data_IF_218825771662
#
_entry.id   IF_218825771662
#
_cell.length_a   1.000
_cell.length_b   1.000
_cell.length_c   1.000
_cell.angle_alpha   90.00
_cell.angle_beta   90.00
_cell.angle_gamma   90.00
#
_symmetry.space_group_name_H-M   'P 1'
#
loop_
_entity.id
_entity.type
_entity.pdbx_description
1 polymer ?
#
# COMPACT_ATOMS: atom_id res chain seq x y z
N UNK A 1 -42.26 2.99 51.02
CA UNK A 1 -42.85 3.98 51.89
C UNK A 1 -41.52 4.87 52.78
N UNK A 2 -41.01 6.03 52.04
CA UNK A 2 -39.92 6.75 53.26
C UNK A 2 -39.42 7.75 52.46
N UNK A 3 -39.94 8.95 52.48
CA UNK A 3 -39.55 10.38 51.57
C UNK A 3 -38.28 11.09 51.53
N UNK A 4 -37.41 11.47 50.90
CA UNK A 4 -36.92 12.96 50.97
C UNK A 4 -35.58 12.82 52.09
N UNK A 5 -34.99 13.77 51.82
CA UNK A 5 -35.19 15.10 50.79
C UNK A 5 -33.77 15.47 49.98
N UNK A 6 -34.21 16.07 48.94
CA UNK A 6 -32.87 17.03 47.76
C UNK A 6 -31.59 17.68 48.52
N UNK A 7 -30.76 17.55 48.01
CA UNK A 7 -29.63 19.01 48.26
C UNK A 7 -29.02 19.19 46.94
N UNK A 8 -29.69 19.91 46.02
CA UNK A 8 -28.97 21.47 46.21
C UNK A 8 -27.67 21.82 45.03
N UNK A 9 -28.59 22.11 43.92
CA UNK A 9 -27.41 22.77 42.81
C UNK A 9 -26.47 23.92 43.54
N UNK A 10 -25.19 23.75 43.34
CA UNK A 10 -24.42 24.67 42.94
C UNK A 10 -23.81 24.74 41.74
N UNK A 11 -24.50 25.93 41.17
CA UNK A 11 -24.19 26.47 39.85
C UNK A 11 -22.44 26.86 40.35
N UNK A 12 -21.53 26.68 39.56
CA UNK A 12 -20.37 27.21 39.53
C UNK A 12 -20.25 28.39 38.79
N UNK A 13 -20.37 29.47 38.95
CA UNK A 13 -20.29 30.78 37.57
C UNK A 13 -18.91 30.93 37.93
N UNK A 14 -17.71 30.44 36.69
CA UNK A 14 -16.59 30.89 36.51
C UNK A 14 -16.49 32.16 35.01
N UNK A 15 -15.94 32.82 35.81
CA UNK A 15 -16.01 34.46 35.41
C UNK A 15 -15.09 34.27 34.24
N UNK A 16 -15.67 34.44 33.09
CA UNK A 16 -14.70 34.74 31.42
C UNK A 16 -13.77 36.09 31.98
N UNK A 17 -12.60 35.76 31.77
CA UNK A 17 -11.03 36.47 32.01
C UNK A 17 -10.90 37.24 30.12
N UNK A 18 -11.30 38.41 30.29
CA UNK A 18 -10.95 39.01 28.24
C UNK A 18 -9.68 38.93 28.39
N UNK A 19 -9.35 38.11 27.00
CA UNK A 19 -8.41 38.08 26.67
C UNK A 19 -7.60 39.21 25.90
N UNK A 20 -6.45 39.69 26.34
CA UNK A 20 -6.03 41.19 24.90
C UNK A 20 -5.85 41.11 23.76
N UNK A 21 -6.59 42.00 23.09
CA UNK A 21 -6.16 42.25 21.04
C UNK A 21 -4.81 42.55 21.17
N UNK A 22 -4.14 41.93 20.26
CA UNK A 22 -2.99 42.28 19.82
C UNK A 22 -3.45 42.71 18.10
N UNK A 23 -3.25 43.64 18.35
CA UNK A 23 -3.36 44.33 16.49
C UNK A 23 -2.02 44.59 16.41
N UNK A 24 -2.50 44.52 14.73
CA UNK A 24 -1.32 44.63 13.11
C UNK A 24 -0.25 45.04 13.58
N UNK A 25 0.60 44.35 12.23
CA UNK A 25 1.79 43.98 11.88
C UNK A 25 1.52 43.49 10.20
N UNK A 26 1.21 44.62 9.52
CA UNK A 26 1.32 44.61 8.22
C UNK A 26 2.83 45.01 7.89
N UNK A 27 3.13 43.86 6.85
CA UNK A 27 4.26 44.46 6.06
C UNK A 27 4.59 43.73 4.62
N UNK A 28 3.86 44.76 3.78
CA UNK A 28 4.34 45.14 2.50
C UNK A 28 5.71 44.94 2.23
N UNK A 29 6.22 43.85 1.43
CA UNK A 29 7.75 44.03 0.52
C UNK A 29 7.42 43.64 -0.47
N UNK A 30 7.86 44.50 -1.85
CA UNK A 30 7.51 45.14 -3.06
C UNK A 30 8.04 44.13 -4.24
N UNK A 31 7.75 44.03 -5.22
CA UNK A 31 7.82 43.16 -6.43
C UNK A 31 8.80 43.85 -7.22
N UNK A 32 9.52 42.49 -7.84
CA UNK A 32 10.98 42.84 -8.65
C UNK A 32 10.23 42.08 -10.06
N UNK A 33 9.88 42.80 -10.71
CA UNK A 33 10.45 42.26 -11.88
C UNK A 33 11.29 42.69 -13.13
N UNK A 34 11.83 41.45 -13.72
CA UNK A 34 12.63 41.61 -15.27
C UNK A 34 12.23 40.28 -15.54
N UNK A 35 11.89 39.80 -16.64
CA UNK A 35 11.64 40.12 -18.22
C UNK A 35 12.66 39.61 -18.67
N UNK A 36 12.82 38.41 -19.77
CA UNK A 36 13.19 38.76 -21.35
C UNK A 36 13.32 36.96 -21.63
N UNK A 37 12.14 37.14 -22.43
CA UNK A 37 11.85 36.26 -24.17
C UNK A 37 12.54 34.98 -24.33
N UNK A 38 11.92 34.48 -25.31
CA UNK A 38 12.25 33.40 -25.72
C UNK A 38 12.76 32.44 -27.07
N UNK A 39 12.56 31.17 -27.15
CA UNK A 39 12.70 30.23 -28.11
C UNK A 39 13.81 30.22 -29.69
N UNK A 40 14.30 29.31 -30.01
CA UNK A 40 13.13 28.26 -30.11
C UNK A 40 13.79 26.62 -31.00
N UNK A 41 13.50 25.66 -30.71
CA UNK A 41 13.07 24.64 -31.33
C UNK A 41 14.21 23.87 -32.35
N UNK A 42 14.61 22.74 -32.07
CA UNK A 42 15.50 21.47 -32.75
C UNK A 42 15.04 20.35 -32.68
N UNK A 43 14.24 19.92 -33.60
CA UNK A 43 14.21 18.62 -34.22
C UNK A 43 15.45 17.92 -35.31
N UNK A 44 15.76 16.69 -35.18
CA UNK A 44 16.12 16.32 -36.28
C UNK A 44 15.11 15.43 -37.15
N UNK A 45 15.30 15.23 -38.15
CA UNK A 45 14.64 14.26 -39.14
C UNK A 45 15.38 13.09 -39.20
N UNK A 46 14.39 11.99 -39.19
CA UNK A 46 14.72 10.44 -39.64
C UNK A 46 15.43 10.56 -41.23
N UNK A 47 15.87 9.79 -41.88
CA UNK A 47 16.67 9.52 -43.09
C UNK A 47 15.41 8.19 -43.64
N UNK A 48 14.71 8.55 -44.74
CA UNK A 48 13.84 7.44 -44.98
C UNK A 48 14.74 6.29 -46.05
N UNK A 49 14.06 4.97 -46.56
CA UNK A 49 14.16 3.88 -47.41
C UNK A 49 14.43 4.39 -48.57
N UNK A 50 15.50 3.75 -49.73
CA UNK A 50 15.69 4.17 -50.60
C UNK A 50 15.99 2.49 -51.04
N UNK A 51 15.14 2.25 -51.64
CA UNK A 51 14.57 0.48 -52.64
C UNK A 51 15.29 1.28 -54.01
N UNK A 52 16.27 0.97 -54.77
CA UNK A 52 15.92 0.28 -56.21
C UNK A 52 17.69 -0.38 -56.49
N UNK A 53 16.78 -1.28 -57.39
CA UNK A 53 17.22 -2.28 -58.24
C UNK A 53 19.12 -2.79 -58.64
N UNK A 54 18.89 -3.61 -58.90
CA UNK A 54 20.19 -4.53 -59.31
C UNK A 54 20.80 -4.22 -60.96
N UNK A 55 21.91 -5.22 -61.33
CA UNK A 55 21.77 -5.57 -62.37
C UNK A 55 22.37 -7.42 -61.60
N UNK A 56 22.33 -8.12 -62.22
CA UNK A 56 22.43 -9.58 -62.74
C UNK A 56 24.15 -9.67 -62.89
N UNK A 57 25.06 -10.56 -62.88
CA UNK A 57 26.47 -10.86 -62.87
C UNK A 57 26.31 -12.92 -62.66
N UNK A 58 26.26 -13.25 -63.61
CA UNK A 58 26.19 -15.48 -63.39
C UNK A 58 27.41 -15.61 -63.96
N UNK A 59 27.85 -16.61 -62.96
CA UNK A 59 28.68 -17.78 -63.17
C UNK A 59 29.40 -18.29 -61.57
N UNK A 60 29.76 -19.81 -61.63
CA UNK A 60 29.63 -20.76 -62.16
C UNK A 60 29.37 -21.80 -60.80
N UNK A 61 28.54 -22.83 -61.27
CA UNK A 61 28.34 -24.47 -60.40
C UNK A 61 29.51 -24.47 -59.79
N UNK A 62 29.32 -24.91 -58.57
CA UNK A 62 30.43 -25.47 -57.66
C UNK A 62 29.75 -26.49 -57.14
N UNK A 63 30.69 -28.06 -57.06
CA UNK A 63 30.27 -28.91 -56.58
C UNK A 63 29.34 -29.26 -55.43
N UNK A 64 28.36 -29.61 -55.04
CA UNK A 64 27.20 -30.00 -54.08
C UNK A 64 27.69 -30.03 -52.65
N UNK A 65 27.92 -29.39 -51.93
CA UNK A 65 28.39 -29.95 -50.75
C UNK A 65 26.85 -30.23 -50.15
N UNK A 66 27.48 -31.42 -49.60
CA UNK A 66 26.59 -31.88 -48.41
C UNK A 66 25.45 -31.12 -47.43
N UNK A 67 24.35 -30.91 -47.26
CA UNK A 67 23.30 -30.12 -46.74
C UNK A 67 23.53 -30.13 -45.25
N UNK A 68 24.24 -29.72 -44.22
CA UNK A 68 23.56 -29.62 -43.12
C UNK A 68 22.68 -29.83 -42.70
N UNK A 69 22.26 -31.25 -41.86
CA UNK A 69 21.14 -32.26 -41.80
C UNK A 69 20.77 -31.11 -40.40
N UNK A 70 19.51 -30.58 -40.55
CA UNK A 70 18.76 -29.56 -40.11
C UNK A 70 18.17 -30.25 -39.01
N UNK A 71 18.50 -29.93 -37.39
CA UNK A 71 18.26 -30.55 -36.53
C UNK A 71 16.89 -30.72 -36.59
N UNK A 72 15.93 -31.00 -36.36
CA UNK A 72 14.61 -31.47 -35.58
C UNK A 72 14.48 -30.40 -34.54
N UNK A 73 13.39 -29.52 -34.57
CA UNK A 73 12.95 -28.84 -33.47
C UNK A 73 12.70 -29.60 -32.23
N UNK A 74 13.60 -29.56 -31.31
CA UNK A 74 13.17 -30.02 -29.95
C UNK A 74 12.22 -29.00 -29.74
N UNK A 75 10.76 -30.45 -29.40
CA UNK A 75 9.56 -30.39 -28.99
C UNK A 75 9.35 -29.85 -27.58
N UNK A 76 9.75 -28.26 -27.64
CA UNK A 76 9.33 -27.84 -26.33
C UNK A 76 8.26 -28.06 -25.75
N UNK A 77 8.39 -28.77 -24.69
CA UNK A 77 7.09 -29.31 -24.15
C UNK A 77 5.66 -27.98 -23.76
N UNK A 78 4.88 -28.25 -24.18
CA UNK A 78 4.24 -27.47 -23.64
C UNK A 78 4.17 -26.61 -22.31
N UNK A 79 4.05 -25.21 -22.62
CA UNK A 79 4.37 -24.42 -21.02
C UNK A 79 3.07 -24.90 -20.15
N UNK A 80 3.36 -25.43 -19.43
CA UNK A 80 1.72 -25.79 -18.49
C UNK A 80 0.90 -24.22 -18.12
N UNK A 81 -0.41 -23.99 -18.59
CA UNK A 81 -0.93 -23.01 -18.90
C UNK A 81 -1.22 -22.61 -17.62
N UNK A 82 -0.44 -21.55 -17.10
CA UNK A 82 -0.72 -20.97 -15.72
C UNK A 82 -1.76 -20.68 -15.40
N UNK A 83 -2.45 -21.11 -13.99
CA UNK A 83 -3.86 -21.12 -13.79
C UNK A 83 -3.99 -19.76 -13.21
N UNK A 84 -4.73 -19.39 -13.36
CA UNK A 84 -5.25 -17.69 -12.78
C UNK A 84 -5.93 -17.99 -11.14
N UNK A 85 -5.61 -17.61 -10.17
CA UNK A 85 -6.56 -17.71 -8.69
C UNK A 85 -6.94 -16.36 -8.60
N UNK A 86 -8.10 -16.95 -7.96
CA UNK A 86 -9.09 -16.01 -6.52
C UNK A 86 -8.50 -16.11 -5.59
N UNK A 87 -8.13 -14.54 -5.13
CA UNK A 87 -7.80 -14.34 -3.61
C UNK A 87 -9.05 -14.77 -2.61
N UNK A 88 -9.45 -15.86 -1.81
CA UNK A 88 -10.32 -16.14 -0.96
C UNK A 88 -10.28 -15.17 0.10
N UNK A 89 -11.19 -13.97 0.06
CA UNK A 89 -11.24 -13.38 1.11
C UNK A 89 -11.70 -13.95 2.68
N UNK A 90 -12.39 -15.33 2.62
CA UNK A 90 -12.59 -15.69 4.48
C UNK A 90 -10.86 -16.50 4.80
N UNK A 91 -10.08 -16.33 3.91
CA UNK A 91 -9.27 -16.97 4.65
C UNK A 91 -8.02 -16.03 4.18
N UNK A 92 -8.20 -15.17 3.95
CA UNK A 92 -7.14 -13.77 3.74
C UNK A 92 -7.28 -12.94 5.23
N UNK A 93 -6.02 -12.53 5.34
CA UNK A 93 -6.15 -11.24 6.67
C UNK A 93 -4.92 -10.43 6.39
N UNK A 94 -5.04 -9.03 6.44
CA UNK A 94 -4.18 -8.20 6.54
C UNK A 94 -4.26 -7.28 8.18
N UNK A 95 -3.19 -7.30 8.95
CA UNK A 95 -3.30 -6.61 10.03
C UNK A 95 -2.22 -5.96 10.71
N UNK A 96 -2.49 -4.44 11.39
CA UNK A 96 -1.43 -3.49 11.08
C UNK A 96 -1.48 -3.26 12.48
N UNK A 97 -0.28 -3.24 13.27
CA UNK A 97 0.03 -2.71 14.31
C UNK A 97 0.54 -1.71 14.76
N UNK A 98 -0.29 -0.85 15.38
CA UNK A 98 0.01 0.72 15.66
C UNK A 98 0.24 0.74 17.08
N UNK A 99 1.34 1.23 16.90
CA UNK A 99 1.61 1.62 18.44
C UNK A 99 1.78 3.04 18.28
N UNK A 100 1.76 3.66 19.94
CA UNK A 100 1.53 5.03 20.62
C UNK A 100 3.02 5.44 20.52
N UNK A 101 2.98 6.61 20.41
CA UNK A 101 4.42 7.55 20.41
C UNK A 101 4.21 9.11 21.44
N UNK A 102 5.18 9.96 21.09
CA UNK A 102 4.88 10.85 22.13
C UNK A 102 5.36 10.79 23.52
N UNK A 103 5.54 11.97 24.10
CA UNK A 103 5.95 12.16 25.74
C UNK A 103 5.35 11.33 27.15
N UNK A 104 3.97 11.62 26.11
CA UNK A 104 2.76 10.80 27.22
C UNK A 104 1.97 9.56 26.26
N UNK A 105 3.15 9.04 25.58
CA UNK A 105 2.84 7.45 25.23
C UNK A 105 1.93 6.53 26.08
N UNK A 106 2.28 6.67 27.25
CA UNK A 106 1.90 5.88 28.09
C UNK A 106 0.33 5.67 28.36
N UNK A 107 -0.44 7.26 28.34
CA UNK A 107 -2.07 7.75 28.25
C UNK A 107 -2.48 7.31 26.86
N UNK A 108 -2.16 6.60 26.36
CA UNK A 108 -2.89 6.27 25.07
C UNK A 108 -2.70 4.82 24.45
N UNK A 109 -3.10 4.34 23.71
CA UNK A 109 -3.44 2.46 23.48
C UNK A 109 -2.96 2.66 22.50
N UNK A 110 -1.87 1.25 22.25
CA UNK A 110 -1.57 0.92 20.97
C UNK A 110 -2.76 0.12 20.56
N UNK A 111 -2.90 -0.01 18.97
CA UNK A 111 -3.98 -0.67 17.71
C UNK A 111 -3.68 -1.43 17.37
N UNK A 112 -4.91 -2.21 16.89
CA UNK A 112 -4.60 -3.32 15.63
C UNK A 112 -5.94 -2.74 14.81
N UNK A 113 -5.68 -2.60 13.38
CA UNK A 113 -5.74 -2.24 12.72
C UNK A 113 -6.37 -3.60 11.24
N UNK A 114 -7.30 -4.23 11.21
CA UNK A 114 -7.21 -5.48 10.28
C UNK A 114 -8.17 -5.43 8.82
N UNK A 115 -7.84 -5.72 7.71
CA UNK A 115 -8.44 -6.14 6.07
C UNK A 115 -8.73 -7.56 6.18
N UNK A 116 -10.10 -7.87 5.64
CA UNK A 116 -10.16 -9.33 5.56
C UNK A 116 -11.12 -8.95 4.06
N UNK A 117 -11.92 -7.90 3.72
CA UNK A 117 -12.77 -7.75 2.62
C UNK A 117 -11.34 -7.99 1.31
N UNK A 118 -10.36 -8.34 1.24
CA UNK A 118 -9.17 -8.84 0.49
C UNK A 118 -9.55 -9.10 -1.25
N UNK A 119 -9.55 -8.57 -2.29
CA UNK A 119 -10.13 -8.49 -3.58
C UNK A 119 -8.71 -8.74 -4.59
N UNK A 120 -8.89 -9.41 -5.46
CA UNK A 120 -8.11 -9.77 -6.08
C UNK A 120 -7.30 -11.23 -6.56
N UNK A 121 -6.59 -11.33 -7.97
CA UNK A 121 -5.80 -12.33 -8.44
C UNK A 121 -4.47 -12.49 -8.45
N UNK A 122 -3.88 -13.66 -8.79
CA UNK A 122 -2.81 -14.30 -8.48
C UNK A 122 -2.30 -15.67 -9.19
N UNK A 123 -1.34 -15.67 -10.11
CA UNK A 123 -0.45 -16.36 -10.55
C UNK A 123 0.57 -17.14 -9.90
N UNK A 124 0.31 -18.25 -9.89
CA UNK A 124 1.55 -19.08 -8.95
C UNK A 124 3.06 -18.94 -10.25
N UNK A 125 3.87 -19.08 -9.05
CA UNK A 125 5.43 -19.47 -9.73
C UNK A 125 5.30 -20.68 -10.59
N UNK A 126 5.88 -21.02 -11.78
CA UNK A 126 5.47 -22.36 -12.57
C UNK A 126 6.57 -22.15 -13.32
N UNK A 127 7.64 -23.75 -13.85
CA UNK A 127 8.28 -23.51 -14.85
C UNK A 127 9.22 -22.26 -15.13
N UNK A 128 9.96 -21.52 -14.18
CA UNK A 128 10.70 -20.77 -14.39
C UNK A 128 10.07 -19.25 -14.08
N UNK A 129 9.14 -19.27 -14.13
CA UNK A 129 8.40 -18.15 -14.81
C UNK A 129 7.72 -17.48 -12.99
N UNK A 130 8.18 -15.95 -12.91
CA UNK A 130 7.67 -15.76 -11.70
C UNK A 130 6.05 -15.75 -11.20
N UNK A 131 5.36 -15.76 -10.26
CA UNK A 131 4.12 -15.83 -9.78
C UNK A 131 4.57 -14.35 -9.46
N UNK A 132 2.83 -14.02 -9.98
CA UNK A 132 2.16 -12.45 -9.55
C UNK A 132 0.78 -12.46 -8.69
N UNK A 133 0.66 -11.33 -8.41
CA UNK A 133 -0.85 -10.83 -7.23
C UNK A 133 -0.55 -9.45 -7.85
N UNK A 134 -2.54 -9.29 -7.98
CA UNK A 134 -2.83 -7.97 -7.61
C UNK A 134 -4.12 -7.87 -6.93
N UNK A 135 -3.92 -7.06 -5.93
CA UNK A 135 -5.48 -7.35 -5.09
C UNK A 135 -5.42 -5.76 -4.58
N UNK A 136 -6.53 -5.70 -4.06
CA UNK A 136 -7.30 -4.22 -3.31
C UNK A 136 -7.96 -4.65 -2.50
N UNK A 137 -8.35 -3.42 -1.26
CA UNK A 137 -8.80 -3.38 -0.20
C UNK A 137 -9.55 -2.31 -0.05
N UNK A 138 -10.32 -2.01 0.49
CA UNK A 138 -11.44 -0.94 1.09
C UNK A 138 -10.90 -0.49 1.94
N UNK A 139 -10.43 0.80 2.65
CA UNK A 139 -10.37 1.71 3.85
C UNK A 139 -11.78 1.53 4.74
N UNK A 140 -12.60 2.11 4.16
CA UNK A 140 -13.68 2.03 4.95
C UNK A 140 -14.47 0.45 5.69
N UNK A 141 -14.12 -0.65 4.79
CA UNK A 141 -13.90 -1.75 5.51
C UNK A 141 -12.96 -2.26 6.56
N UNK A 142 -12.10 -1.55 6.93
CA UNK A 142 -11.18 -1.60 7.84
C UNK A 142 -11.98 -1.75 9.31
N UNK A 143 -11.15 -3.02 9.77
CA UNK A 143 -11.65 -2.98 11.48
C UNK A 143 -10.87 -2.50 12.24
N UNK A 144 -10.90 -2.43 13.43
CA UNK A 144 -10.04 -1.50 15.02
C UNK A 144 -10.57 -2.32 15.79
N UNK A 145 -9.12 -2.69 16.11
CA UNK A 145 -9.12 -3.29 17.82
C UNK A 145 -10.01 -5.13 18.15
N UNK A 146 -10.04 -5.96 16.84
CA UNK A 146 -10.25 -7.49 17.31
C UNK A 146 -9.69 -7.67 18.15
N UNK A 147 -10.52 -8.38 19.09
CA UNK A 147 -10.01 -9.26 20.41
C UNK A 147 -8.46 -10.30 20.07
N UNK A 148 -9.00 -11.00 19.41
CA UNK A 148 -8.24 -12.01 19.24
C UNK A 148 -6.88 -11.18 18.03
N UNK A 149 -7.02 -10.25 17.42
CA UNK A 149 -5.56 -9.67 16.69
C UNK A 149 -4.89 -8.84 17.79
N UNK A 150 -5.64 -8.14 18.91
CA UNK A 150 -4.92 -7.59 19.87
C UNK A 150 -4.27 -8.33 20.72
N UNK A 151 -4.98 -9.48 21.03
CA UNK A 151 -4.17 -10.42 21.72
C UNK A 151 -2.52 -11.30 21.36
N UNK A 152 -2.79 -11.86 20.11
CA UNK A 152 -1.79 -11.63 18.67
C UNK A 152 -0.70 -11.01 19.26
N UNK A 153 -1.19 -9.60 19.15
CA UNK A 153 -0.35 -8.39 19.14
C UNK A 153 0.76 -8.08 20.77
N UNK A 154 0.28 -8.82 21.81
CA UNK A 154 0.80 -8.65 22.78
C UNK A 154 -0.09 -7.46 23.53
N UNK A 155 -1.15 -7.10 23.18
CA UNK A 155 -1.77 -5.93 23.73
C UNK A 155 -3.07 -6.66 24.88
N UNK A 156 -2.29 -6.11 26.01
CA UNK A 156 -3.34 -6.88 26.96
C UNK A 156 -4.29 -6.15 27.54
N UNK A 157 -4.78 -4.56 27.41
CA UNK A 157 -5.11 -3.61 27.75
C UNK A 157 -6.67 -3.64 26.57
N UNK A 158 -8.04 -3.50 26.83
CA UNK A 158 -9.15 -3.43 25.73
C UNK A 158 -9.82 -2.49 25.76
N UNK A 159 -9.55 -1.37 25.03
CA UNK A 159 -10.39 -0.33 24.61
C UNK A 159 -11.76 -0.03 24.49
N UNK A 160 -12.50 0.90 25.08
CA UNK A 160 -13.51 0.81 24.94
C UNK A 160 -14.54 1.20 23.85
N UNK A 161 -15.46 0.36 23.39
CA UNK A 161 -15.75 0.69 22.25
C UNK A 161 -16.18 2.05 21.56
N UNK A 162 -16.64 3.14 22.62
CA UNK A 162 -16.64 4.35 21.90
C UNK A 162 -15.09 4.76 21.51
N UNK A 163 -13.88 4.35 22.23
CA UNK A 163 -12.83 4.81 22.05
C UNK A 163 -12.51 4.16 20.64
N UNK A 164 -12.72 2.63 20.35
CA UNK A 164 -12.22 1.97 19.42
C UNK A 164 -13.39 2.46 17.96
N UNK A 165 -14.40 3.47 18.26
CA UNK A 165 -15.07 4.09 17.25
C UNK A 165 -14.46 5.04 16.72
N UNK A 166 -14.08 5.40 17.90
CA UNK A 166 -13.26 6.95 17.54
C UNK A 166 -12.07 7.31 16.87
N UNK A 167 -11.20 6.11 17.73
CA UNK A 167 -9.76 5.95 16.48
C UNK A 167 -9.92 5.33 15.47
N UNK A 168 -11.39 4.78 14.94
CA UNK A 168 -11.52 4.47 13.08
C UNK A 168 -12.17 5.36 12.92
N UNK A 169 -12.68 6.46 13.84
CA UNK A 169 -13.75 7.87 12.41
C UNK A 169 -12.08 8.87 12.53
N UNK A 170 -11.50 8.67 13.37
CA UNK A 170 -10.00 9.40 13.27
C UNK A 170 -9.52 8.73 11.66
N UNK A 171 -9.00 7.58 12.41
CA UNK A 171 -7.98 7.03 10.97
C UNK A 171 -9.15 7.46 9.40
N UNK A 172 -9.92 6.73 9.55
CA UNK A 172 -10.65 6.99 7.94
C UNK A 172 -10.87 8.83 7.39
N UNK A 173 -10.92 9.48 8.71
CA UNK A 173 -10.98 11.18 8.00
C UNK A 173 -10.49 11.81 8.07
N UNK A 174 -9.33 11.54 9.25
CA UNK A 174 -8.43 12.53 9.05
C UNK A 174 -6.57 12.36 8.74
N UNK A 175 -6.58 10.87 9.18
CA UNK A 175 -5.16 10.10 8.52
C UNK A 175 -5.22 10.02 7.56
N UNK A 176 -6.53 8.92 6.90
CA UNK A 176 -6.07 8.06 5.22
C UNK A 176 -6.95 8.79 4.43
N UNK A 177 -8.05 9.72 4.40
CA UNK A 177 -8.83 10.38 3.85
C UNK A 177 -9.63 9.63 2.81
N UNK A 178 -10.07 8.49 3.64
CA UNK A 178 -10.93 7.27 2.88
C UNK A 178 -11.75 7.63 1.67
N UNK A 179 -12.59 8.84 1.82
CA UNK A 179 -13.37 9.12 0.72
C UNK A 179 -12.58 9.46 -0.40
N UNK A 180 -11.81 9.90 -0.46
CA UNK A 180 -10.18 10.80 -1.47
C UNK A 180 -9.86 9.63 -2.25
N UNK A 181 -9.22 8.96 -1.00
CA UNK A 181 -8.16 7.35 -1.67
C UNK A 181 -9.25 6.21 -1.11
N UNK A 182 -10.41 5.87 -1.73
CA UNK A 182 -10.78 4.48 -0.88
C UNK A 182 -10.33 3.14 -0.76
N UNK A 183 -9.15 2.98 -1.65
CA UNK A 183 -8.36 1.60 -1.69
C UNK A 183 -7.01 2.05 -1.41
N UNK A 184 -6.49 0.56 -1.05
CA UNK A 184 -4.82 0.07 -0.66
C UNK A 184 -4.96 -0.60 -2.30
N UNK A 185 -3.99 -0.52 -2.65
CA UNK A 185 -4.09 -1.58 -3.80
C UNK A 185 -2.18 -2.18 -3.74
N UNK A 186 -2.39 -3.36 -3.92
CA UNK A 186 -0.64 -4.09 -4.47
C UNK A 186 -0.38 -4.96 -5.07
N UNK A 187 0.41 -4.78 -6.11
CA UNK A 187 0.96 -5.41 -7.11
C UNK A 187 2.11 -6.42 -6.64
N UNK A 188 1.93 -7.47 -6.51
CA UNK A 188 3.53 -8.30 -6.25
C UNK A 188 4.21 -8.96 -7.07
N UNK A 189 5.62 -9.58 -7.36
CA UNK A 189 6.11 -10.19 -8.62
C UNK A 189 6.99 -11.57 -7.35
N UNK A 190 6.39 -12.44 -7.45
CA UNK A 190 7.96 -13.64 -6.90
C UNK A 190 8.88 -13.66 -7.25
N UNK A 191 10.04 -13.26 -6.82
CA UNK A 191 11.36 -13.92 -7.02
C UNK A 191 12.00 -15.36 -6.38
N UNK A 192 12.85 -15.67 -7.90
CA UNK A 192 12.99 -17.45 -7.34
C UNK A 192 13.57 -17.19 -6.52
N UNK A 193 14.78 -16.90 -5.91
CA UNK A 193 15.45 -16.99 -4.45
C UNK A 193 14.99 -15.72 -3.46
N UNK A 194 14.62 -14.82 -3.78
CA UNK A 194 14.44 -13.71 -3.02
C UNK A 194 12.99 -13.25 -2.69
N UNK A 195 12.97 -12.06 -1.73
CA UNK A 195 12.17 -11.42 -1.57
C UNK A 195 11.19 -11.27 -2.23
N UNK A 196 10.15 -11.27 -1.90
CA UNK A 196 8.66 -10.97 -2.55
C UNK A 196 8.68 -9.06 -3.43
N UNK A 197 8.52 -9.09 -4.62
CA UNK A 197 8.47 -7.50 -4.82
C UNK A 197 7.30 -6.96 -4.87
N UNK A 198 7.00 -6.36 -3.70
CA UNK A 198 5.59 -5.67 -3.88
C UNK A 198 5.35 -3.93 -4.13
N UNK A 199 4.76 -3.82 -5.35
CA UNK A 199 4.44 -2.25 -5.32
C UNK A 199 3.15 -2.02 -4.30
N UNK A 200 3.02 -1.34 -3.33
CA UNK A 200 1.69 -0.92 -2.26
C UNK A 200 1.40 0.94 -3.01
N UNK A 201 0.09 0.63 -3.38
CA UNK A 201 -0.61 1.96 -3.47
C UNK A 201 -1.59 2.23 -2.07
N UNK A 202 -1.11 3.68 -1.28
CA UNK A 202 -2.04 4.57 -0.11
C UNK A 202 -1.77 5.48 -0.35
N UNK A 203 -2.89 6.42 -0.14
CA UNK A 203 -3.28 7.87 -0.17
C UNK A 203 -2.50 8.47 -1.48
N UNK A 204 -2.96 7.91 -2.48
CA UNK A 204 -2.31 8.25 -3.73
C UNK A 204 -1.06 8.35 -4.38
N UNK A 205 -0.13 7.33 -3.21
CA UNK A 205 0.84 7.28 -3.44
C UNK A 205 1.50 5.82 -3.54
N UNK A 206 2.60 5.14 -4.43
CA UNK A 206 3.27 3.96 -4.61
C UNK A 206 4.24 3.97 -3.82
N UNK A 207 4.66 2.93 -3.03
CA UNK A 207 6.15 2.48 -2.76
C UNK A 207 6.64 0.92 -3.26
N UNK A 208 7.49 0.80 -3.19
CA UNK A 208 7.85 -0.78 -4.12
C UNK A 208 8.82 -0.94 -2.16
N UNK A 209 8.24 -2.56 -1.75
CA UNK A 209 9.05 -3.13 -0.82
C UNK A 209 9.10 -4.48 -1.40
N UNK A 210 10.71 -4.99 -0.75
CA UNK A 210 10.99 -6.43 -0.84
C UNK A 210 10.93 -6.66 0.51
N UNK A 211 9.36 -7.91 0.37
CA UNK A 211 9.17 -8.32 1.52
C UNK A 211 9.50 -9.81 2.11
N UNK A 212 9.98 -10.67 2.54
CA UNK A 212 10.58 -11.21 3.06
C UNK A 212 8.80 -12.63 3.00
N UNK A 213 7.98 -12.71 2.24
CA UNK A 213 7.01 -13.52 2.21
C UNK A 213 7.09 -14.86 2.15
N UNK A 214 6.79 -16.23 2.52
CA UNK A 214 6.77 -17.38 2.52
C UNK A 214 5.74 -17.44 1.45
N UNK A 215 5.42 -18.36 0.50
CA UNK A 215 4.91 -18.85 -0.47
C UNK A 215 4.52 -20.44 -0.50
N UNK A 216 3.44 -20.98 0.00
CA UNK A 216 3.31 -22.56 -0.09
C UNK A 216 1.93 -22.96 -1.23
N UNK A 217 3.06 -23.69 -1.43
CA UNK A 217 1.98 -23.94 -2.51
C UNK A 217 0.80 -25.18 -1.84
N UNK A 218 -0.21 -24.98 -2.48
CA UNK A 218 -1.66 -25.79 -1.67
C UNK A 218 -2.19 -26.84 -2.67
N UNK A 219 -3.24 -27.99 -2.59
CA UNK A 219 -3.99 -28.47 -3.18
C UNK A 219 -4.62 -27.65 -4.25
N UNK A 220 -5.24 -26.86 -4.20
CA UNK A 220 -6.33 -26.56 -4.63
C UNK A 220 -5.76 -24.44 -4.82
N UNK A 221 -4.81 -24.39 -4.70
CA UNK A 221 -4.12 -22.95 -4.77
C UNK A 221 -2.64 -22.38 -4.40
N UNK A 222 -2.74 -21.32 -3.77
CA UNK A 222 -1.41 -21.28 -3.07
C UNK A 222 -1.68 -20.05 -2.06
N UNK A 223 -0.60 -20.02 -0.57
CA UNK A 223 -0.80 -19.03 0.30
C UNK A 223 0.70 -18.56 0.45
N UNK A 224 0.29 -17.14 0.56
CA UNK A 224 1.59 -16.23 0.93
C UNK A 224 1.63 -15.79 2.43
N UNK A 225 2.68 -15.57 3.39
CA UNK A 225 2.16 -15.03 4.28
C UNK A 225 3.71 -14.78 4.70
N UNK A 226 3.62 -13.28 5.79
CA UNK A 226 4.67 -12.61 5.90
C UNK A 226 4.75 -10.96 6.67
N UNK A 227 6.24 -10.54 6.76
CA UNK A 227 5.83 -9.17 7.79
C UNK A 227 6.29 -8.26 6.67
N UNK A 228 5.89 -7.04 6.84
CA UNK A 228 6.57 -5.91 6.60
C UNK A 228 6.29 -4.50 7.73
N UNK A 229 7.41 -3.51 7.71
CA UNK A 229 7.75 -2.55 8.09
C UNK A 229 7.10 -1.41 7.06
N UNK A 230 6.25 -0.32 7.34
CA UNK A 230 6.24 0.80 6.63
C UNK A 230 6.26 1.98 7.06
N UNK A 231 6.70 3.39 6.71
CA UNK A 231 6.29 4.71 7.69
C UNK A 231 4.99 5.24 6.72
N UNK A 232 4.25 5.95 7.48
CA UNK A 232 2.95 6.98 7.02
C UNK A 232 3.43 7.80 5.78
N UNK A 233 4.44 8.34 6.59
CA UNK A 233 4.97 9.58 5.81
C UNK A 233 5.82 9.35 4.45
N UNK A 234 5.79 8.43 4.27
CA UNK A 234 6.74 7.33 2.86
C UNK A 234 5.41 7.85 1.67
N UNK A 235 3.72 7.59 2.30
CA UNK A 235 2.67 7.83 1.73
C UNK A 235 2.04 9.20 2.14
N UNK A 236 2.91 10.05 2.23
CA UNK A 236 2.31 11.13 2.53
C UNK A 236 1.21 11.67 3.23
N UNK A 237 1.09 10.64 4.40
CA UNK A 237 0.05 10.67 4.65
C UNK A 237 0.75 11.52 6.21
N UNK A 238 0.28 12.12 7.10
CA UNK A 238 0.98 12.57 8.48
C UNK A 238 0.30 11.87 9.43
N UNK A 239 1.26 11.27 10.55
CA UNK A 239 0.62 9.95 11.59
C UNK A 239 0.10 11.33 12.73
N UNK A 240 -0.96 10.56 13.16
CA UNK A 240 -2.03 10.89 14.03
C UNK A 240 -1.69 11.69 15.23
N UNK A 241 -1.69 13.28 15.88
CA UNK A 241 -1.00 13.50 17.07
C UNK A 241 -2.09 14.59 17.74
N UNK A 242 -1.93 14.40 18.56
CA UNK A 242 -2.77 15.85 19.86
C UNK A 242 -1.79 16.27 20.44
N UNK A 243 -2.43 17.62 21.40
CA UNK A 243 -1.63 18.11 22.38
C UNK A 243 0.02 18.42 21.99
N UNK A 244 0.04 18.70 20.72
CA UNK A 244 1.16 19.09 20.09
C UNK A 244 2.39 18.29 19.53
N UNK A 245 2.15 16.88 20.09
CA UNK A 245 2.58 15.68 19.42
C UNK A 245 3.30 15.33 20.59
N UNK A 246 2.41 15.63 22.23
CA UNK A 246 2.55 14.96 23.43
C UNK A 246 2.05 13.90 23.27
N UNK A 247 0.29 13.61 22.56
CA UNK A 247 0.32 11.87 22.09
C UNK A 247 -0.07 11.75 20.55
N UNK A 248 1.27 10.77 20.20
CA UNK A 248 1.14 10.62 18.76
C UNK A 248 0.83 9.08 18.25
N UNK A 249 0.36 8.90 17.08
CA UNK A 249 0.79 7.23 16.64
C UNK A 249 2.22 7.23 15.89
N UNK A 250 2.99 6.23 16.36
CA UNK A 250 4.19 6.29 15.74
C UNK A 250 4.33 6.55 14.24
N UNK A 251 4.69 6.91 13.24
CA UNK A 251 4.87 6.90 11.76
C UNK A 251 5.55 5.41 11.21
N UNK A 252 6.04 4.71 11.53
CA UNK A 252 6.25 3.29 11.67
C UNK A 252 5.07 2.58 11.95
N UNK A 253 4.55 1.54 11.15
CA UNK A 253 3.88 0.34 11.04
C UNK A 253 4.06 -0.60 11.12
N UNK A 254 3.72 -1.52 11.56
CA UNK A 254 4.02 -3.14 11.55
C UNK A 254 3.22 -4.13 11.39
N UNK A 255 3.10 -4.31 9.78
CA UNK A 255 2.28 -5.09 9.29
C UNK A 255 2.92 -6.85 9.66
N UNK A 256 1.78 -7.55 9.18
CA UNK A 256 1.66 -9.07 8.90
C UNK A 256 0.43 -9.43 8.25
N UNK A 257 0.63 -10.40 7.14
CA UNK A 257 -0.38 -10.69 6.15
C UNK A 257 -0.72 -12.24 6.33
N UNK A 258 -1.72 -13.01 5.66
CA UNK A 258 -1.74 -13.91 4.87
C UNK A 258 -2.50 -14.07 3.97
N UNK A 259 -2.27 -14.20 2.79
CA UNK A 259 -3.30 -14.01 1.58
C UNK A 259 -3.10 -15.73 0.89
N UNK A 260 -4.48 -16.08 0.91
CA UNK A 260 -5.06 -17.47 0.13
C UNK A 260 -5.37 -17.13 -1.07
N UNK A 261 -4.99 -17.82 -2.17
CA UNK A 261 -5.58 -17.51 -3.76
C UNK A 261 -6.06 -19.07 -3.79
N UNK A 262 -7.00 -19.53 -4.63
CA UNK A 262 -7.58 -20.50 -4.89
C UNK A 262 -7.77 -20.52 -6.10
N UNK A 263 -8.23 -21.35 -6.89
CA UNK A 263 -8.60 -22.28 -8.10
C UNK A 263 -10.43 -22.10 -7.95
N UNK A 264 -10.84 -21.16 -9.29
CA UNK A 264 -12.36 -21.52 -8.88
C UNK A 264 -12.82 -23.44 -9.51
#
# INVERSE_FOLDING_TARGET
>A
MTNLPLQNSRKVTIAKKPLPRATLGAVLLPALLCACAPAPLGTPPAPASVAASAPASAAPAAPAAARPRTPAPASAAPAAARQLLRIDPQNSLIAVTVRRGGLLARMGHDHVVASRSIEGQAVAPAGGQPGHTDFRFRLDQLTVDESALRAEAGMTSVPAADAIAGTRNNMLNKVLEAEKYPYVQVNAVSTPEGPLQAAITLHGVTRRYAIPAVLTPRANGISAAGTLRLKQTDFGIQPYSVLGGALAVQDELELRFRIEAVAN
#
